data_IF_408197355019
#
_entry.id   IF_408197355019
#
_cell.length_a   1.000
_cell.length_b   1.000
_cell.length_c   1.000
_cell.angle_alpha   90.00
_cell.angle_beta   90.00
_cell.angle_gamma   90.00
#
_symmetry.space_group_name_H-M   'P 1'
#
loop_
_entity.id
_entity.type
_entity.pdbx_description
1 polymer ?
#
# COMPACT_ATOMS: atom_id res chain seq x y z
N UNK A 1 -17.10 -2.31 0.89
CA UNK A 1 -16.73 -3.80 0.13
C UNK A 1 -16.59 -4.65 1.36
N UNK A 2 -15.27 -5.03 1.25
CA UNK A 2 -14.42 -5.63 2.68
C UNK A 2 -15.18 -5.79 3.86
N UNK A 3 -15.69 -5.02 4.86
CA UNK A 3 -16.35 -5.11 6.08
C UNK A 3 -18.22 -5.49 6.06
N UNK A 4 -18.55 -5.31 4.91
CA UNK A 4 -20.04 -4.88 4.84
C UNK A 4 -20.25 -6.31 3.90
N UNK A 5 -19.51 -6.75 3.27
CA UNK A 5 -19.82 -7.75 1.68
C UNK A 5 -19.06 -8.56 1.51
N UNK A 6 -17.73 -8.11 1.76
CA UNK A 6 -16.80 -9.82 2.33
C UNK A 6 -16.31 -10.46 3.26
N UNK A 7 -17.51 -9.35 4.82
CA UNK A 7 -16.74 -9.43 5.88
C UNK A 7 -15.61 -10.26 6.30
N UNK A 8 -14.72 -9.12 5.80
CA UNK A 8 -13.24 -8.82 6.70
C UNK A 8 -13.14 -8.57 7.95
N UNK A 9 -12.12 -9.26 8.45
CA UNK A 9 -12.03 -8.73 9.93
C UNK A 9 -11.31 -7.30 9.89
N UNK A 10 -10.14 -7.70 8.82
CA UNK A 10 -9.21 -6.68 8.69
C UNK A 10 -9.84 -5.68 7.43
N UNK A 11 -10.11 -4.78 7.77
CA UNK A 11 -10.87 -3.34 6.92
C UNK A 11 -9.46 -2.25 6.43
N UNK A 12 -8.20 -2.87 6.91
CA UNK A 12 -7.43 -1.78 6.55
C UNK A 12 -7.30 -2.05 4.55
N UNK A 13 -6.95 -1.20 4.31
CA UNK A 13 -6.68 -1.28 2.62
C UNK A 13 -4.77 -1.10 2.57
N UNK A 14 -4.72 -1.88 1.71
CA UNK A 14 -3.53 -2.19 1.33
C UNK A 14 -3.01 -1.41 0.47
N UNK A 15 -1.89 -1.20 -0.28
CA UNK A 15 -1.31 -0.35 -0.87
C UNK A 15 -1.92 -0.39 -2.19
N UNK A 16 -1.92 -1.60 -3.17
CA UNK A 16 -2.72 -1.62 -3.90
C UNK A 16 -4.48 -1.07 -4.03
N UNK A 17 -4.94 -1.51 -3.26
CA UNK A 17 -6.34 -0.88 -3.30
C UNK A 17 -6.04 0.69 -2.78
N UNK A 18 -5.24 1.07 -2.25
CA UNK A 18 -4.86 2.45 -2.07
C UNK A 18 -4.74 3.48 -2.99
N UNK A 19 -3.89 2.66 -3.60
CA UNK A 19 -3.94 3.21 -5.04
C UNK A 19 -4.81 3.30 -6.24
N UNK A 20 -5.37 2.46 -6.37
CA UNK A 20 -6.87 2.24 -6.78
C UNK A 20 -7.54 3.50 -6.68
N UNK A 21 -8.02 3.44 -5.10
CA UNK A 21 -8.65 4.62 -4.23
C UNK A 21 -8.18 5.47 -5.22
N UNK A 22 -7.05 5.69 -4.68
CA UNK A 22 -6.19 7.43 -5.16
C UNK A 22 -6.76 7.53 -7.09
N UNK A 23 -6.10 6.80 -7.44
CA UNK A 23 -6.61 7.02 -9.29
C UNK A 23 -7.92 7.03 -9.51
N UNK A 24 -9.41 6.57 -8.91
CA UNK A 24 -10.77 6.54 -8.63
C UNK A 24 -10.72 8.25 -8.55
N UNK A 25 -9.84 8.61 -7.18
CA UNK A 25 -10.58 9.80 -6.59
C UNK A 25 -9.78 10.64 -7.12
N UNK A 26 -8.63 10.61 -8.29
CA UNK A 26 -8.18 12.49 -8.95
C UNK A 26 -8.95 12.35 -9.85
N UNK A 27 -10.06 11.34 -10.66
CA UNK A 27 -11.40 11.91 -11.19
C UNK A 27 -11.96 13.34 -10.77
N UNK A 28 -11.92 13.37 -9.76
CA UNK A 28 -13.19 14.44 -9.08
C UNK A 28 -12.05 15.40 -7.99
N UNK A 29 -11.08 14.88 -7.38
CA UNK A 29 -10.62 15.48 -6.68
C UNK A 29 -9.04 15.65 -7.32
N UNK A 30 -8.15 17.40 -7.70
CA UNK A 30 -7.80 18.01 -7.86
C UNK A 30 -6.24 17.80 -7.07
N UNK A 31 -6.36 17.84 -5.80
CA UNK A 31 -5.36 17.25 -4.74
C UNK A 31 -5.18 15.80 -4.91
N UNK A 32 -5.73 15.00 -5.23
CA UNK A 32 -5.48 13.47 -5.55
C UNK A 32 -4.87 13.47 -6.64
N UNK A 33 -5.23 13.93 -7.83
CA UNK A 33 -4.83 14.24 -9.03
C UNK A 33 -3.00 14.72 -9.15
N UNK A 34 -3.01 15.96 -8.09
CA UNK A 34 -1.51 16.02 -7.75
C UNK A 34 -0.94 15.04 -7.28
N UNK A 35 -1.42 14.43 -6.01
CA UNK A 35 -0.99 13.23 -5.46
C UNK A 35 -0.27 11.80 -6.53
N UNK A 36 -1.17 11.63 -7.37
CA UNK A 36 -1.23 10.66 -8.33
C UNK A 36 -0.08 11.24 -9.75
N UNK A 37 -0.03 12.07 -10.10
CA UNK A 37 1.18 12.71 -10.94
C UNK A 37 2.79 12.60 -10.16
N UNK A 38 2.64 12.83 -8.55
CA UNK A 38 3.81 13.02 -7.94
C UNK A 38 4.98 11.71 -7.88
N UNK A 39 3.79 10.45 -8.39
CA UNK A 39 4.50 8.97 -7.58
C UNK A 39 5.46 8.71 -8.16
N UNK A 40 5.69 9.15 -9.72
CA UNK A 40 7.08 8.76 -10.38
C UNK A 40 8.10 9.65 -9.47
N UNK A 41 8.40 10.24 -8.53
CA UNK A 41 9.21 10.79 -7.94
C UNK A 41 9.26 9.94 -6.56
N UNK A 42 9.07 8.83 -6.66
CA UNK A 42 9.20 8.05 -5.33
C UNK A 42 10.17 7.01 -5.84
N UNK A 43 10.82 6.82 -6.83
CA UNK A 43 11.43 5.74 -7.40
C UNK A 43 12.65 5.99 -7.58
N UNK A 44 13.55 5.44 -6.83
CA UNK A 44 14.62 5.53 -6.26
C UNK A 44 15.14 6.18 -5.28
N UNK A 45 13.75 6.27 -4.35
CA UNK A 45 13.54 6.84 -2.66
C UNK A 45 13.51 5.57 -2.21
N UNK A 46 14.43 5.86 -0.47
CA UNK A 46 14.17 4.81 0.62
C UNK A 46 13.16 4.94 1.37
N UNK A 47 12.61 3.30 1.65
CA UNK A 47 11.14 3.22 2.88
C UNK A 47 11.98 2.32 4.07
N UNK A 48 11.69 2.46 5.15
CA UNK A 48 12.12 1.96 5.85
C UNK A 48 10.98 1.33 6.78
N UNK A 49 10.08 -0.12 7.32
CA UNK A 49 9.48 -0.42 8.18
C UNK A 49 9.72 -0.79 9.26
N UNK A 50 9.00 -0.78 10.28
CA UNK A 50 9.65 -1.44 11.63
C UNK A 50 8.69 -2.90 11.20
N UNK A 51 8.35 -3.59 10.42
CA UNK A 51 7.58 -4.77 9.97
C UNK A 51 7.74 -5.10 8.90
N UNK A 52 8.00 -6.51 8.89
CA UNK A 52 7.84 -7.30 7.54
C UNK A 52 6.86 -6.87 6.63
N UNK A 53 6.72 -6.15 5.74
CA UNK A 53 5.82 -5.87 4.28
C UNK A 53 5.04 -7.12 4.15
N UNK A 54 3.34 -7.33 3.55
CA UNK A 54 3.12 -8.24 2.75
C UNK A 54 3.74 -8.46 1.44
N UNK A 55 3.67 -9.74 1.04
CA UNK A 55 3.88 -9.56 -0.23
C UNK A 55 3.13 -8.63 -1.37
N UNK A 56 2.22 -8.26 -1.11
CA UNK A 56 1.20 -7.87 -1.89
C UNK A 56 2.09 -6.39 -1.89
N UNK A 57 2.20 -5.25 -1.07
CA UNK A 57 2.80 -3.90 -0.44
C UNK A 57 4.20 -4.23 -1.41
N UNK A 58 4.85 -5.15 -0.92
CA UNK A 58 6.34 -5.25 -1.51
C UNK A 58 6.18 -5.09 -2.74
N UNK A 59 5.57 -5.43 -3.48
CA UNK A 59 5.59 -5.76 -5.10
C UNK A 59 5.03 -4.91 -5.88
N UNK A 60 4.27 -3.67 -5.11
CA UNK A 60 3.53 -2.50 -5.27
C UNK A 60 5.03 -1.54 -5.23
N UNK A 61 5.81 -1.86 -4.03
CA UNK A 61 6.70 -0.47 -3.66
C UNK A 61 7.79 -0.74 -4.75
N UNK A 62 8.35 -2.04 -4.28
CA UNK A 62 8.99 -2.51 -5.66
C UNK A 62 8.66 -2.24 -7.22
N UNK A 63 7.42 -2.20 -7.92
CA UNK A 63 6.85 -1.54 -8.96
C UNK A 63 6.83 0.26 -9.36
N UNK A 64 6.81 0.51 -8.33
CA UNK A 64 6.97 1.69 -7.84
C UNK A 64 8.62 2.33 -8.02
N UNK A 65 9.36 0.98 -7.91
CA UNK A 65 10.95 1.41 -8.18
C UNK A 65 11.49 1.76 -6.59
N UNK A 66 10.89 1.77 -5.10
CA UNK A 66 11.52 2.30 -4.03
C UNK A 66 12.09 1.27 -3.75
N UNK A 67 13.41 1.64 -2.73
CA UNK A 67 14.32 0.73 -2.12
C UNK A 67 13.39 0.05 -1.07
N UNK A 68 13.56 -1.20 -0.75
CA UNK A 68 12.73 -0.86 0.46
C UNK A 68 13.36 -1.97 1.72
N UNK A 69 13.68 -1.49 3.04
CA UNK A 69 14.00 -2.33 3.95
C UNK A 69 12.80 -2.74 5.21
N UNK A 70 13.04 -3.79 5.64
CA UNK A 70 12.47 -3.72 7.24
C UNK A 70 13.50 -4.43 8.45
N UNK A 71 12.59 -4.23 8.93
CA UNK A 71 12.97 -4.54 10.92
C UNK A 71 12.22 -6.45 10.42
N UNK A 72 13.12 -7.64 11.04
CA UNK A 72 12.55 -8.66 11.35
C UNK A 72 11.34 -9.51 11.74
N UNK A 73 10.31 -8.40 11.54
CA UNK A 73 9.43 -8.74 12.90
C UNK A 73 8.03 -8.81 11.77
N UNK A 74 7.16 -10.13 12.10
CA UNK A 74 6.03 -9.88 11.51
C UNK A 74 5.36 -8.96 11.98
N UNK A 75 3.66 -8.57 11.44
CA UNK A 75 3.04 -7.67 11.37
C UNK A 75 2.13 -8.01 12.43
N UNK A 76 2.02 -9.67 12.28
CA UNK A 76 1.49 -9.83 13.78
C UNK A 76 1.53 -11.50 14.53
N UNK A 77 1.39 -12.05 15.16
CA UNK A 77 1.48 -13.20 15.89
C UNK A 77 0.67 -14.08 14.74
N UNK A 78 -0.17 -13.97 14.28
CA UNK A 78 -1.06 -15.12 13.40
C UNK A 78 0.05 -15.16 12.19
N UNK A 79 0.23 -16.45 12.16
CA UNK A 79 0.75 -17.22 10.78
C UNK A 79 0.29 -17.41 9.41
N UNK A 80 -1.45 -16.89 9.95
CA UNK A 80 -1.91 -16.35 8.41
C UNK A 80 -2.74 -15.07 8.55
N UNK A 81 -2.54 -14.12 7.79
CA UNK A 81 -3.20 -12.95 7.15
C UNK A 81 -3.90 -12.93 6.37
N UNK A 82 -5.18 -13.89 6.33
CA UNK A 82 -6.17 -13.71 5.33
C UNK A 82 -7.18 -12.27 5.45
#
# INVERSE_FOLDING_TARGET
>A
MKKNILNEKNIRLNLEETLISLSISATTNPTAQLALSNLKKLTGCELHSTNILSSTDDSVLHKLGINVTCDPNFPSADLYID
#
